data_IF_908271184645
#
_entry.id   IF_908271184645
#
_cell.length_a   1.000
_cell.length_b   1.000
_cell.length_c   1.000
_cell.angle_alpha   90.00
_cell.angle_beta   90.00
_cell.angle_gamma   90.00
#
_symmetry.space_group_name_H-M   'P 1'
#
loop_
_entity.id
_entity.type
_entity.pdbx_description
1 polymer ?
#
# COMPACT_ATOMS: atom_id res chain seq x y z
N UNK A 1 -5.75 -6.65 -7.84
CA UNK A 1 -5.34 -7.72 -7.11
C UNK A 1 -4.07 -6.81 -5.99
N UNK A 2 -4.30 -7.39 -4.45
CA UNK A 2 -3.24 -6.95 -3.27
C UNK A 2 -2.39 -7.79 -3.65
N UNK A 3 -1.05 -7.85 -2.80
CA UNK A 3 0.26 -8.99 -2.69
C UNK A 3 -0.28 -9.19 -1.74
N UNK A 4 -0.04 -9.05 -0.17
CA UNK A 4 -0.01 -9.18 0.81
C UNK A 4 -1.18 -10.13 1.70
N UNK A 5 -1.61 -11.10 1.85
CA UNK A 5 -2.77 -11.99 2.32
C UNK A 5 -3.67 -12.35 1.19
N UNK A 6 -3.02 -12.37 0.00
CA UNK A 6 -3.72 -12.27 -1.57
C UNK A 6 -2.96 -13.28 -2.23
N UNK A 7 -1.76 -12.97 -2.74
CA UNK A 7 -0.72 -13.40 -3.70
C UNK A 7 0.23 -14.57 -2.55
N UNK A 8 0.68 -13.93 -1.42
CA UNK A 8 1.59 -14.54 -0.44
C UNK A 8 1.49 -13.94 1.08
N UNK A 9 1.83 -14.62 2.19
CA UNK A 9 1.72 -14.61 3.10
C UNK A 9 3.13 -14.77 4.11
N UNK A 10 3.34 -14.62 5.28
CA UNK A 10 4.75 -15.31 5.87
C UNK A 10 5.20 -16.55 5.48
N UNK A 11 3.75 -17.73 5.43
CA UNK A 11 4.13 -19.04 4.99
C UNK A 11 5.02 -18.88 3.51
N UNK A 12 4.96 -18.00 2.46
CA UNK A 12 5.31 -17.69 1.45
C UNK A 12 3.88 -17.84 0.25
N UNK A 13 4.08 -18.32 -0.81
CA UNK A 13 3.31 -18.23 -2.11
C UNK A 13 2.33 -19.05 -1.49
N UNK A 14 0.44 -18.44 -1.49
CA UNK A 14 -0.80 -19.00 -1.06
C UNK A 14 -0.94 -19.97 -2.12
N UNK A 15 -1.30 -21.02 -2.00
CA UNK A 15 -2.06 -22.18 -2.63
C UNK A 15 -2.70 -21.92 -3.93
N UNK A 16 -2.62 -22.38 -4.76
CA UNK A 16 -3.41 -22.35 -5.94
C UNK A 16 -3.31 -20.67 -6.44
N UNK A 17 -2.82 -19.94 -6.18
CA UNK A 17 -2.24 -18.23 -6.71
C UNK A 17 -2.14 -18.64 -7.99
N UNK A 18 -0.78 -19.30 -7.98
CA UNK A 18 -0.43 -18.98 -9.49
C UNK A 18 -1.22 -19.74 -10.43
N UNK A 19 -1.55 -20.94 -10.33
CA UNK A 19 -2.60 -20.80 -11.47
C UNK A 19 -3.65 -20.33 -11.80
N UNK A 20 -4.39 -19.78 -10.38
CA UNK A 20 -5.36 -18.27 -10.63
C UNK A 20 -5.00 -17.13 -11.68
N UNK A 21 -3.48 -16.73 -11.06
CA UNK A 21 -3.39 -15.62 -11.63
C UNK A 21 -2.93 -16.12 -13.30
N UNK A 22 -2.23 -17.58 -13.78
CA UNK A 22 -2.30 -17.89 -15.12
C UNK A 22 -3.31 -17.91 -15.84
N UNK A 23 -4.80 -18.56 -14.93
CA UNK A 23 -6.13 -18.29 -15.70
C UNK A 23 -6.12 -17.18 -15.59
N UNK A 24 -6.42 -16.17 -14.99
CA UNK A 24 -6.64 -14.52 -15.56
C UNK A 24 -5.94 -14.09 -16.39
N UNK A 25 -4.88 -14.02 -16.70
CA UNK A 25 -3.80 -13.38 -18.03
C UNK A 25 -4.33 -14.32 -18.94
N UNK A 26 -4.87 -15.63 -19.26
CA UNK A 26 -5.55 -16.00 -20.37
C UNK A 26 -6.76 -14.91 -20.58
N UNK A 27 -7.39 -14.26 -19.70
CA UNK A 27 -8.34 -13.54 -19.85
C UNK A 27 -8.16 -11.86 -20.31
N UNK A 28 -7.02 -11.58 -19.13
CA UNK A 28 -6.83 -9.80 -19.49
C UNK A 28 -5.95 -10.06 -18.80
N UNK A 29 -5.13 -8.28 -17.93
CA UNK A 29 -4.10 -8.12 -17.79
C UNK A 29 -4.66 -8.23 -15.90
N UNK A 30 -3.26 -8.57 -15.57
CA UNK A 30 -3.34 -8.89 -13.78
C UNK A 30 -2.77 -7.54 -13.33
N UNK A 31 -2.98 -6.55 -11.98
CA UNK A 31 -2.05 -5.85 -12.09
C UNK A 31 -2.21 -6.02 -10.59
N UNK A 32 -0.79 -5.56 -9.54
CA UNK A 32 -0.68 -5.68 -8.01
C UNK A 32 -0.93 -4.16 -7.71
N UNK A 33 -1.88 -4.11 -6.67
CA UNK A 33 -1.95 -2.92 -6.09
C UNK A 33 -2.38 -3.15 -4.74
N UNK A 34 -0.67 -2.43 -4.02
CA UNK A 34 -0.58 -2.50 -3.38
C UNK A 34 0.03 -1.19 -2.18
N UNK A 35 -0.13 -1.39 -0.91
CA UNK A 35 0.63 -0.64 -0.06
C UNK A 35 1.99 -0.34 0.48
N UNK A 36 2.82 -1.61 -0.16
CA UNK A 36 4.30 -1.87 0.08
C UNK A 36 4.56 -0.36 -1.06
N UNK A 37 5.38 0.07 0.24
CA UNK A 37 6.11 1.71 -0.55
C UNK A 37 7.19 1.31 0.00
N UNK A 38 7.50 0.70 0.50
CA UNK A 38 9.15 0.30 1.18
C UNK A 38 10.52 -0.31 -0.34
N UNK A 39 9.60 -0.89 -1.25
CA UNK A 39 10.20 -1.78 -2.09
C UNK A 39 9.60 -1.02 -3.73
N UNK A 40 10.78 -0.79 -4.36
CA UNK A 40 10.29 -0.09 -5.86
C UNK A 40 9.61 -1.43 -6.65
N UNK A 41 8.75 -0.89 -7.81
CA UNK A 41 8.09 -1.52 -8.15
C UNK A 41 9.18 -2.88 -8.82
N UNK A 42 10.07 -2.47 -9.41
CA UNK A 42 11.43 -3.41 -10.21
C UNK A 42 11.41 -4.96 -9.15
N UNK A 43 11.81 -4.29 -7.76
CA UNK A 43 12.01 -5.37 -6.22
C UNK A 43 10.26 -6.13 -6.12
N UNK A 44 9.66 -5.54 -6.40
CA UNK A 44 8.43 -6.74 -5.93
C UNK A 44 8.25 -7.35 -7.26
N UNK A 45 8.16 -6.84 -8.19
CA UNK A 45 7.99 -8.19 -9.57
C UNK A 45 9.18 -8.89 -9.58
N UNK A 46 10.24 -8.69 -9.26
CA UNK A 46 11.77 -9.49 -9.06
C UNK A 46 11.09 -10.55 -7.72
N UNK A 47 10.31 -10.26 -6.73
CA UNK A 47 10.53 -10.97 -5.67
C UNK A 47 9.43 -11.82 -5.71
N UNK A 48 7.92 -11.56 -7.12
CA UNK A 48 7.35 -12.23 -7.76
C UNK A 48 7.65 -13.34 -8.75
N UNK A 49 8.04 -13.13 -9.45
CA UNK A 49 9.24 -13.43 -10.33
C UNK A 49 9.99 -14.95 -9.98
N UNK A 50 10.76 -15.06 -8.57
CA UNK A 50 11.62 -15.35 -7.78
C UNK A 50 10.22 -16.75 -7.46
N UNK A 51 9.36 -16.57 -7.06
CA UNK A 51 8.34 -17.70 -6.68
C UNK A 51 7.56 -18.04 -7.78
N UNK A 52 7.78 -18.27 -8.96
CA UNK A 52 7.12 -18.67 -10.44
C UNK A 52 5.65 -17.70 -10.37
N UNK A 53 5.55 -16.18 -10.09
CA UNK A 53 4.51 -15.14 -10.12
C UNK A 53 5.17 -14.03 -11.03
N UNK A 54 4.52 -14.56 -12.39
CA UNK A 54 5.04 -13.45 -13.48
C UNK A 54 4.28 -12.45 -13.50
N UNK A 55 4.25 -11.46 -13.00
CA UNK A 55 3.89 -9.75 -13.00
C UNK A 55 5.14 -9.02 -13.57
N UNK A 56 4.74 -8.56 -14.55
CA UNK A 56 5.80 -7.19 -15.44
C UNK A 56 5.70 -5.87 -13.95
N UNK A 57 6.82 -4.64 -13.85
CA UNK A 57 7.28 -3.71 -12.72
C UNK A 57 6.02 -2.74 -13.40
N UNK A 58 5.34 -2.88 -14.67
CA UNK A 58 4.50 -1.78 -14.60
C UNK A 58 2.96 -2.24 -14.60
N UNK A 59 2.92 -3.54 -14.16
CA UNK A 59 1.41 -3.78 -14.02
C UNK A 59 1.78 -3.73 -11.55
N UNK A 60 2.06 -3.23 -11.30
CA UNK A 60 2.30 -3.35 -10.44
C UNK A 60 2.32 -1.64 -9.66
N UNK A 61 1.42 -1.45 -8.62
CA UNK A 61 0.73 0.28 -8.45
C UNK A 61 0.73 -0.01 -6.87
N UNK A 62 1.90 0.72 -6.72
CA UNK A 62 2.47 1.38 -5.43
C UNK A 62 1.95 2.41 -4.93
N UNK A 63 1.47 2.17 -3.57
CA UNK A 63 0.74 3.41 -2.85
C UNK A 63 2.40 4.47 -2.89
N UNK A 64 3.57 4.06 -3.11
CA UNK A 64 4.39 4.68 -3.02
C UNK A 64 4.67 5.62 -4.22
N UNK A 65 3.92 5.96 -5.33
CA UNK A 65 3.62 6.54 -6.34
C UNK A 65 3.09 7.92 -5.93
N UNK A 66 1.94 7.76 -5.08
CA UNK A 66 1.33 8.73 -4.44
C UNK A 66 2.50 10.22 -3.86
N UNK A 67 3.65 9.67 -3.66
CA UNK A 67 4.81 10.75 -3.61
C UNK A 67 4.55 11.72 -4.48
N UNK A 68 4.58 11.45 -5.83
CA UNK A 68 4.71 12.01 -7.33
C UNK A 68 3.32 12.39 -7.87
N UNK A 69 2.45 11.53 -7.99
CA UNK A 69 1.11 11.60 -8.50
C UNK A 69 -0.06 11.94 -7.59
N UNK A 70 0.09 12.11 -6.81
CA UNK A 70 -0.85 13.14 -6.06
C UNK A 70 -0.58 13.94 -5.56
N UNK A 71 -1.32 15.72 -6.02
CA UNK A 71 -0.48 16.55 -5.98
C UNK A 71 -0.27 17.69 -4.94
N UNK A 72 -1.19 17.32 -3.96
CA UNK A 72 -0.88 17.71 -2.40
C UNK A 72 0.52 17.32 -2.14
N UNK A 73 0.80 16.10 -2.00
CA UNK A 73 1.46 15.12 -1.55
C UNK A 73 2.92 16.10 -2.19
N UNK A 74 3.08 15.90 -3.41
CA UNK A 74 3.89 16.13 -4.56
C UNK A 74 4.28 17.63 -3.92
N UNK A 75 3.47 18.47 -4.03
CA UNK A 75 3.80 20.31 -3.64
C UNK A 75 4.52 20.29 -2.52
N UNK A 76 4.46 19.26 -1.54
CA UNK A 76 5.05 19.35 -0.57
C UNK A 76 6.83 19.13 -0.53
N UNK A 77 7.14 17.63 -1.38
CA UNK A 77 8.16 16.96 -1.74
C UNK A 77 9.27 18.10 -2.86
N UNK A 78 8.35 18.77 -3.67
CA UNK A 78 8.97 19.29 -4.91
C UNK A 78 10.16 20.32 -4.37
N UNK A 79 11.41 20.48 -4.75
CA UNK A 79 11.96 21.50 -4.19
C UNK A 79 13.04 21.45 -2.62
N UNK A 80 12.49 20.22 -1.89
CA UNK A 80 12.62 20.16 -0.67
C UNK A 80 13.51 19.61 -0.61
N UNK A 81 13.98 19.63 0.91
CA UNK A 81 15.25 18.21 1.58
C UNK A 81 13.93 17.64 2.13
N UNK A 82 13.99 16.34 2.26
CA UNK A 82 13.61 15.14 2.51
C UNK A 82 14.40 14.03 3.07
N UNK A 83 13.87 13.98 4.68
CA UNK A 83 14.32 13.11 5.28
C UNK A 83 13.36 11.73 5.31
N UNK A 84 13.34 10.84 5.21
CA UNK A 84 12.99 9.00 5.14
C UNK A 84 12.75 8.26 5.59
N UNK A 85 12.02 7.88 6.30
CA UNK A 85 12.48 6.83 7.52
C UNK A 85 11.86 5.84 6.50
N UNK A 86 12.36 5.00 6.15
CA UNK A 86 12.48 3.89 5.15
C UNK A 86 13.85 3.14 4.59
N UNK A 87 13.31 2.31 3.33
CA UNK A 87 14.35 1.50 2.80
C UNK A 87 14.62 2.32 1.80
N UNK A 88 16.44 2.27 1.26
CA UNK A 88 16.74 2.82 0.20
C UNK A 88 15.89 3.23 -1.33
N UNK A 89 15.50 1.72 -1.10
CA UNK A 89 15.02 1.56 -2.57
C UNK A 89 13.53 2.26 -2.92
N UNK A 90 13.14 2.38 -1.58
CA UNK A 90 11.43 3.41 -1.89
C UNK A 90 12.28 5.30 -1.85
N UNK A 91 13.60 5.34 -1.71
CA UNK A 91 13.77 7.02 -2.45
C UNK A 91 13.35 6.80 -3.56
N UNK A 92 13.36 5.94 -4.68
CA UNK A 92 12.75 5.93 -6.31
C UNK A 92 11.59 6.29 -6.04
N UNK A 93 10.45 6.49 -5.28
CA UNK A 93 9.58 7.21 -5.50
C UNK A 93 9.55 8.68 -5.12
N UNK A 94 10.60 9.08 -4.24
CA UNK A 94 10.60 10.45 -3.39
C UNK A 94 11.28 11.05 -4.75
N UNK A 95 11.73 10.59 -5.61
CA UNK A 95 13.22 10.76 -6.80
C UNK A 95 11.57 11.84 -7.89
N UNK A 96 10.57 10.71 -8.01
CA UNK A 96 9.25 10.92 -8.82
C UNK A 96 9.13 12.73 -8.39
N UNK A 97 9.32 12.84 -7.23
CA UNK A 97 8.35 13.79 -7.21
C UNK A 97 9.43 15.22 -7.52
N UNK A 98 10.60 14.84 -7.51
CA UNK A 98 11.53 16.03 -7.97
C UNK A 98 12.32 16.69 -6.29
N UNK A 99 12.43 16.17 -5.11
CA UNK A 99 13.36 16.82 -4.03
C UNK A 99 14.43 17.84 -4.69
N UNK A 100 14.62 18.50 -3.61
CA UNK A 100 16.40 19.00 -3.50
C UNK A 100 16.98 18.39 -3.57
N UNK A 101 17.25 17.48 -1.93
CA UNK A 101 17.60 16.36 -1.82
C UNK A 101 17.11 15.67 -0.85
N UNK A 102 17.51 14.16 -1.07
CA UNK A 102 17.09 13.24 0.16
C UNK A 102 17.98 13.17 1.35
N UNK A 103 18.34 13.98 2.67
CA UNK A 103 18.62 13.89 3.60
C UNK A 103 19.01 12.93 4.57
N UNK A 104 19.88 12.75 5.15
CA UNK A 104 20.21 11.26 6.20
C UNK A 104 20.42 11.93 7.47
N UNK A 105 20.53 13.37 7.56
CA UNK A 105 20.11 14.06 9.11
C UNK A 105 18.22 14.43 9.25
N UNK A 106 17.88 14.27 10.26
CA UNK A 106 16.18 14.79 9.90
C UNK A 106 16.66 16.74 10.49
N UNK A 107 17.58 16.98 10.85
CA UNK A 107 17.82 18.42 11.65
C UNK A 107 17.53 18.83 10.31
N UNK A 108 18.15 18.58 8.92
CA UNK A 108 18.33 18.98 7.69
C UNK A 108 17.33 18.98 6.59
N UNK A 109 16.13 18.70 7.59
CA UNK A 109 14.96 17.75 6.55
C UNK A 109 13.89 19.53 7.11
N UNK A 110 13.48 19.35 5.40
CA UNK A 110 11.42 20.52 5.69
C UNK A 110 10.51 19.24 5.46
N UNK A 111 10.94 17.99 5.16
CA UNK A 111 9.69 17.20 5.18
C UNK A 111 10.37 15.75 5.68
N UNK A 112 8.93 14.91 6.09
CA UNK A 112 9.29 13.95 6.59
C UNK A 112 8.93 12.79 5.65
N UNK A 113 9.20 11.74 5.32
CA UNK A 113 8.54 10.39 4.35
C UNK A 113 8.86 9.21 5.19
N UNK A 114 7.74 8.81 5.64
CA UNK A 114 7.61 7.12 6.28
C UNK A 114 6.94 6.26 4.91
N UNK A 115 7.94 5.37 4.81
CA UNK A 115 7.69 4.24 3.73
C UNK A 115 7.77 2.48 4.53
N UNK A 116 8.66 2.35 5.42
CA UNK A 116 8.62 1.20 6.23
C UNK A 116 8.41 1.02 7.70
N UNK A 117 8.70 0.53 8.32
CA UNK A 117 8.45 -0.01 9.53
C UNK A 117 9.23 -1.88 10.08
N UNK A 118 10.01 -1.71 8.84
CA UNK A 118 10.78 -2.89 9.03
C UNK A 118 12.42 -2.52 9.74
N UNK A 119 12.39 -1.71 9.86
CA UNK A 119 13.61 -1.25 10.66
C UNK A 119 13.39 -1.56 12.34
N UNK A 120 14.46 -2.16 12.88
CA UNK A 120 14.61 -2.42 14.25
C UNK A 120 14.62 -1.22 15.50
N UNK A 121 14.19 -0.20 15.14
CA UNK A 121 14.42 1.01 15.92
C UNK A 121 13.13 1.64 15.56
N UNK A 122 11.67 1.20 15.53
CA UNK A 122 10.68 2.29 15.03
C UNK A 122 10.70 3.14 16.23
N UNK A 123 10.54 2.67 17.52
CA UNK A 123 9.89 3.87 18.51
C UNK A 123 11.32 4.84 18.90
N UNK A 124 12.46 4.33 18.83
CA UNK A 124 13.16 5.05 19.15
C UNK A 124 13.34 6.58 17.65
N UNK A 125 12.93 6.32 16.59
CA UNK A 125 12.86 7.36 15.86
C UNK A 125 11.71 8.42 15.35
N UNK A 126 10.42 7.23 16.05
CA UNK A 126 8.95 8.52 16.03
C UNK A 126 9.52 9.13 17.78
N UNK A 127 10.22 8.97 18.67
CA UNK A 127 10.70 10.04 19.65
C UNK A 127 11.54 10.97 19.22
N UNK A 128 12.58 10.88 18.08
CA UNK A 128 13.20 11.49 17.67
C UNK A 128 12.58 12.48 16.68
N UNK A 129 11.95 12.20 15.95
CA UNK A 129 10.93 12.46 15.22
C UNK A 129 10.13 13.52 15.97
N UNK A 130 9.32 13.09 16.72
CA UNK A 130 8.85 14.33 18.36
C UNK A 130 9.69 15.15 18.58
N UNK A 131 10.79 14.81 19.09
CA UNK A 131 11.83 15.80 19.20
C UNK A 131 12.31 16.84 18.56
N UNK A 132 12.47 16.59 17.13
CA UNK A 132 12.43 17.59 16.13
C UNK A 132 11.30 18.24 16.13
N UNK A 133 10.88 17.64 16.24
CA UNK A 133 9.56 18.86 15.60
C UNK A 133 9.12 19.52 17.15
N UNK A 134 8.99 19.37 18.20
CA UNK A 134 8.79 20.06 18.93
C UNK A 134 10.25 21.55 19.33
N UNK A 135 11.45 21.12 18.71
CA UNK A 135 12.59 22.16 18.61
C UNK A 135 12.64 22.84 17.40
N UNK A 136 12.02 22.48 16.32
CA UNK A 136 11.85 23.47 15.47
C UNK A 136 10.74 23.81 14.33
N UNK A 137 9.79 23.60 15.13
CA UNK A 137 8.23 23.49 14.82
C UNK A 137 7.51 22.07 13.97
N UNK A 138 6.09 22.35 13.11
CA UNK A 138 5.49 21.37 12.79
C UNK A 138 6.26 21.50 11.26
N UNK A 139 6.60 20.38 10.33
CA UNK A 139 6.59 20.42 9.01
C UNK A 139 5.88 18.93 8.51
N UNK A 140 5.93 19.39 6.92
CA UNK A 140 4.96 18.18 6.87
C UNK A 140 5.23 16.75 7.28
N UNK A 141 4.63 15.74 7.35
CA UNK A 141 5.01 14.25 7.61
C UNK A 141 3.97 13.51 6.39
N UNK A 142 4.54 12.77 5.98
CA UNK A 142 3.42 11.79 4.67
C UNK A 142 4.15 10.20 5.19
N UNK A 143 3.24 9.88 5.04
CA UNK A 143 2.88 8.35 5.35
C UNK A 143 2.45 7.86 4.14
N UNK A 144 3.15 6.40 3.32
CA UNK A 144 3.12 5.98 2.34
C UNK A 144 1.99 4.61 2.01
N UNK A 145 1.97 4.42 3.45
CA UNK A 145 1.34 2.95 4.07
C UNK A 145 0.34 3.54 5.07
N UNK A 146 -0.83 3.53 4.61
CA UNK A 146 -1.72 3.39 6.13
C UNK A 146 -2.72 2.24 6.74
N UNK A 147 -1.82 0.93 6.30
CA UNK A 147 -2.15 -0.17 6.70
C UNK A 147 -1.84 -0.48 8.04
N UNK A 148 -2.42 -0.42 9.62
CA UNK A 148 -2.02 -0.35 10.75
C UNK A 148 -1.41 -1.99 11.01
N UNK A 149 -1.69 -3.06 10.47
CA UNK A 149 -1.57 -4.30 10.64
C UNK A 149 -1.29 -5.55 9.01
N UNK A 150 -0.48 -6.23 9.14
CA UNK A 150 -0.54 -7.47 8.23
C UNK A 150 -0.08 -8.70 9.01
N UNK A 151 -1.18 -9.74 8.20
CA UNK A 151 -0.75 -10.89 8.64
C UNK A 151 0.61 -11.49 8.34
N UNK A 152 0.90 -11.57 9.78
CA UNK A 152 2.04 -12.21 9.98
C UNK A 152 1.84 -14.05 10.44
N UNK A 153 2.83 -14.85 10.60
CA UNK A 153 2.76 -16.40 10.66
C UNK A 153 2.04 -17.30 12.10
N UNK A 154 2.18 -16.08 13.18
CA UNK A 154 1.50 -16.42 14.23
C UNK A 154 0.63 -15.14 15.20
N UNK A 155 0.75 -14.10 14.15
CA UNK A 155 0.03 -12.69 15.36
C UNK A 155 0.24 -11.61 13.75
N UNK A 156 -0.65 -10.61 13.80
CA UNK A 156 -0.63 -9.10 13.25
C UNK A 156 0.60 -8.69 13.50
N UNK A 157 1.59 -8.13 12.45
CA UNK A 157 2.96 -7.21 12.71
C UNK A 157 2.36 -6.08 12.35
N UNK A 158 2.88 -4.98 13.34
CA UNK A 158 2.64 -3.42 13.77
C UNK A 158 3.37 -3.25 11.97
N UNK A 159 2.60 -2.39 11.16
CA UNK A 159 3.51 -1.73 9.69
C UNK A 159 3.27 -0.36 10.43
N UNK A 160 3.78 0.49 9.08
CA UNK A 160 4.21 1.79 9.41
C UNK A 160 3.24 3.12 9.79
N UNK A 161 2.20 2.33 9.33
CA UNK A 161 0.88 3.38 9.18
C UNK A 161 0.25 3.13 10.77
N UNK A 162 0.71 2.23 11.69
CA UNK A 162 0.32 2.12 13.30
C UNK A 162 1.66 3.12 13.51
N UNK A 163 2.77 3.20 13.56
CA UNK A 163 3.78 3.64 13.83
C UNK A 163 3.09 5.66 13.42
N UNK A 164 2.78 5.53 12.39
CA UNK A 164 2.32 7.05 11.52
C UNK A 164 1.24 7.51 12.66
N UNK A 165 -0.04 6.68 13.12
CA UNK A 165 -0.73 7.21 14.12
C UNK A 165 -0.47 7.00 15.43
N UNK A 166 0.77 6.61 15.57
CA UNK A 166 1.19 7.24 17.23
C UNK A 166 2.00 8.52 17.09
N UNK A 167 3.16 8.59 15.86
CA UNK A 167 3.34 9.80 15.49
C UNK A 167 1.68 11.13 15.89
N UNK A 168 1.02 10.73 14.99
CA UNK A 168 -0.19 11.63 15.14
C UNK A 168 -0.42 11.94 16.45
N UNK A 169 -0.86 10.71 17.16
CA UNK A 169 -1.57 11.25 18.72
C UNK A 169 0.22 11.99 19.93
N UNK A 170 1.22 11.69 19.43
CA UNK A 170 2.48 12.46 20.13
C UNK A 170 2.48 14.13 20.01
N UNK A 171 2.32 14.48 18.36
CA UNK A 171 2.84 15.40 18.03
C UNK A 171 1.08 16.66 17.95
N UNK A 172 -0.30 15.81 18.65
CA UNK A 172 -1.47 16.29 18.63
C UNK A 172 -2.32 16.96 16.99
N UNK A 173 -1.36 16.51 15.96
CA UNK A 173 -1.59 17.27 14.27
C UNK A 173 -1.82 15.63 13.59
N UNK A 174 -2.46 15.87 12.43
CA UNK A 174 -2.76 14.73 11.44
C UNK A 174 -1.51 14.42 10.70
N UNK A 175 -1.22 13.79 10.61
CA UNK A 175 0.06 13.17 9.18
C UNK A 175 -0.78 13.10 7.60
N UNK A 176 -0.13 13.46 6.92
CA UNK A 176 -0.64 13.35 5.46
C UNK A 176 -0.70 12.00 5.42
N UNK A 177 -1.68 11.04 4.67
CA UNK A 177 -1.12 9.77 4.25
C UNK A 177 -2.22 9.31 2.78
N UNK A 178 -1.37 8.42 2.35
CA UNK A 178 -1.64 8.21 1.20
C UNK A 178 -1.56 6.39 0.79
N UNK A 179 -2.66 5.80 0.46
CA UNK A 179 -2.43 4.02 -0.18
C UNK A 179 -4.17 3.70 0.16
N UNK A 180 -4.21 2.14 0.14
CA UNK A 180 -5.55 1.84 0.50
C UNK A 180 -6.15 1.93 1.62
N UNK A 181 -7.36 2.21 2.13
CA UNK A 181 -8.30 2.49 1.77
C UNK A 181 -8.87 4.16 1.52
N UNK A 182 -7.66 4.54 1.14
CA UNK A 182 -7.80 6.39 1.11
C UNK A 182 -8.50 6.69 -0.48
N UNK A 183 -9.02 7.56 -0.05
CA UNK A 183 -9.57 7.86 -1.44
C UNK A 183 -8.58 8.52 -2.19
N UNK A 184 -8.19 8.87 -1.84
CA UNK A 184 -6.65 9.86 -2.75
C UNK A 184 -5.64 9.25 -3.20
N UNK A 185 -5.57 8.03 -3.26
CA UNK A 185 -5.45 6.68 -3.83
C UNK A 185 -6.00 6.17 -5.16
N UNK A 186 -7.30 6.05 -5.01
CA UNK A 186 -8.03 5.74 -6.11
C UNK A 186 -8.11 6.63 -7.18
N UNK A 187 -7.26 7.36 -8.03
CA UNK A 187 -7.26 8.40 -8.81
C UNK A 187 -5.43 7.90 -9.26
N UNK A 188 -4.41 7.72 -9.11
CA UNK A 188 -3.49 6.64 -9.38
C UNK A 188 -4.39 5.37 -9.42
N UNK A 189 -4.41 4.74 -8.79
CA UNK A 189 -5.36 3.67 -9.72
C UNK A 189 -5.79 3.14 -11.03
N UNK A 190 -7.07 4.30 -11.07
CA UNK A 190 -7.50 4.46 -12.30
C UNK A 190 -6.47 5.69 -13.41
N UNK A 191 -5.75 5.93 -13.13
CA UNK A 191 -4.79 6.56 -13.82
C UNK A 191 -3.40 5.08 -14.58
N UNK A 192 -3.52 3.86 -13.96
CA UNK A 192 -2.86 3.29 -14.22
C UNK A 192 -3.64 2.12 -15.44
N UNK A 193 -4.85 2.04 -14.70
CA UNK A 193 -5.89 1.14 -15.90
C UNK A 193 -6.21 1.68 -16.86
N UNK A 194 -6.24 3.62 -16.76
CA UNK A 194 -6.66 4.27 -18.15
C UNK A 194 -4.96 4.32 -19.13
N UNK A 195 -3.99 3.68 -18.71
CA UNK A 195 -2.79 3.64 -19.22
C UNK A 195 -2.47 2.60 -20.19
N UNK A 196 -3.30 1.17 -19.27
CA UNK A 196 -2.42 0.36 -19.87
C UNK A 196 -4.14 -0.44 -20.42
N UNK A 197 -4.95 -0.22 -19.79
CA UNK A 197 -6.20 -0.76 -20.76
C UNK A 197 -7.16 0.45 -20.83
N UNK A 198 -7.00 0.98 -21.98
CA UNK A 198 -7.79 2.52 -22.01
C UNK A 198 -8.94 2.44 -22.36
N UNK A 199 -9.48 1.03 -22.75
CA UNK A 199 -10.72 0.49 -23.10
C UNK A 199 -11.65 0.02 -22.08
N UNK A 200 -11.12 -0.33 -21.11
CA UNK A 200 -12.01 -1.34 -19.98
C UNK A 200 -13.16 -0.66 -19.28
N UNK A 201 -14.16 -1.57 -19.52
CA UNK A 201 -15.44 -1.27 -18.78
C UNK A 201 -15.30 -1.50 -17.61
N UNK A 202 -15.71 -1.00 -16.48
CA UNK A 202 -15.32 -0.90 -15.04
C UNK A 202 -15.89 -2.11 -14.40
N UNK A 203 -17.25 -2.59 -15.42
CA UNK A 203 -17.85 -4.36 -14.93
C UNK A 203 -16.83 -5.06 -15.53
N UNK A 204 -15.73 -4.97 -16.42
CA UNK A 204 -15.14 -6.15 -16.44
C UNK A 204 -13.73 -6.16 -15.58
N UNK A 205 -13.67 -5.01 -14.39
CA UNK A 205 -12.39 -4.93 -13.74
C UNK A 205 -12.66 -5.80 -12.17
N UNK A 206 -12.76 -6.81 -11.76
CA UNK A 206 -12.52 -6.84 -10.35
C UNK A 206 -11.14 -7.23 -9.49
N UNK A 207 -11.41 -6.30 -8.26
CA UNK A 207 -10.22 -5.76 -7.00
C UNK A 207 -10.22 -7.08 -5.86
N UNK A 208 -9.38 -7.66 -5.49
CA UNK A 208 -9.58 -8.92 -4.83
C UNK A 208 -8.62 -8.28 -3.21
N UNK A 209 -8.79 -8.21 -2.77
CA UNK A 209 -7.90 -7.54 -0.99
C UNK A 209 -8.21 -8.34 -0.06
N UNK A 210 -7.60 -8.81 0.67
CA UNK A 210 -7.89 -9.41 2.23
C UNK A 210 -8.66 -8.49 3.36
N UNK A 211 -8.12 -7.13 3.32
CA UNK A 211 -8.64 -6.47 3.71
C UNK A 211 -10.27 -5.61 2.93
N UNK A 212 -11.22 -5.99 3.53
CA UNK A 212 -12.49 -5.52 3.38
C UNK A 212 -12.85 -4.10 3.29
N UNK A 213 -12.26 -3.11 3.87
CA UNK A 213 -12.22 -2.02 3.62
C UNK A 213 -11.41 -1.68 2.21
N UNK A 214 -10.66 -2.02 2.13
CA UNK A 214 -9.35 -1.63 1.02
C UNK A 214 -10.70 -2.27 -0.48
N UNK A 215 -11.27 -3.31 -0.01
CA UNK A 215 -11.93 -3.83 -1.30
C UNK A 215 -13.49 -2.65 -1.59
N UNK A 216 -14.45 -2.22 -0.18
CA UNK A 216 -15.42 -1.64 -0.29
C UNK A 216 -14.58 -0.14 -1.18
N UNK A 217 -13.74 0.67 -0.38
CA UNK A 217 -13.41 1.39 -1.23
C UNK A 217 -13.17 1.67 -2.77
N UNK A 218 -12.07 0.88 -3.25
CA UNK A 218 -11.89 0.50 -4.74
C UNK A 218 -12.70 0.69 -5.18
N UNK A 219 -14.20 -0.58 -4.95
CA UNK A 219 -15.03 -0.68 -5.43
C UNK A 219 -16.01 0.65 -5.72
N UNK A 220 -16.28 1.34 -4.65
CA UNK A 220 -17.10 2.14 -4.47
C UNK A 220 -16.52 3.79 -5.66
N UNK A 221 -15.24 3.85 -5.64
CA UNK A 221 -14.52 5.00 -6.28
C UNK A 221 -14.19 4.70 -7.35
N UNK A 222 -13.68 3.62 -7.77
CA UNK A 222 -13.40 3.15 -9.26
C UNK A 222 -15.14 2.79 -9.96
N UNK A 223 -15.78 2.33 -9.30
CA UNK A 223 -17.25 1.46 -9.84
C UNK A 223 -16.47 -0.11 -10.42
N UNK A 224 -15.83 -0.51 -9.81
CA UNK A 224 -15.52 -1.88 -10.51
C UNK A 224 -16.17 -2.79 -9.25
N UNK A 225 -15.92 -3.84 -9.83
CA UNK A 225 -16.41 -5.41 -9.05
C UNK A 225 -14.77 -5.67 -7.43
N UNK A 226 -16.01 -5.67 -6.30
CA UNK A 226 -14.32 -6.04 -5.54
C UNK A 226 -14.99 -7.33 -4.49
N UNK A 227 -13.71 -7.96 -4.69
CA UNK A 227 -13.45 -9.38 -4.16
C UNK A 227 -13.09 -9.60 -2.81
N UNK A 228 -14.00 -10.13 -1.85
CA UNK A 228 -12.98 -10.19 -0.12
C UNK A 228 -12.91 -11.20 -0.19
N UNK A 229 -11.09 -11.69 0.25
CA UNK A 229 -10.72 -12.63 0.07
C UNK A 229 -10.29 -13.00 1.43
N UNK A 230 -11.07 -13.79 2.32
CA UNK A 230 -11.37 -13.72 3.53
C UNK A 230 -10.25 -14.90 4.59
N UNK A 231 -9.87 -16.02 4.14
CA UNK A 231 -9.17 -16.64 5.21
C UNK A 231 -7.57 -16.45 4.78
N UNK A 232 -6.58 -16.18 4.29
CA UNK A 232 -5.67 -15.87 3.63
C UNK A 232 -4.46 -15.15 4.46
N UNK A 233 -5.45 -13.51 4.78
CA UNK A 233 -4.75 -12.61 5.39
C UNK A 233 -5.10 -12.26 6.86
N UNK A 234 -5.13 -10.99 6.94
CA UNK A 234 -5.92 -10.03 7.91
C UNK A 234 -7.39 -9.90 8.36
N UNK A 235 -7.79 -10.24 7.54
CA UNK A 235 -9.52 -11.35 7.59
C UNK A 235 -9.84 -12.44 8.44
N UNK A 236 -8.88 -13.50 8.10
CA UNK A 236 -8.63 -14.62 8.97
C UNK A 236 -9.11 -14.95 10.04
N UNK A 237 -10.13 -15.36 10.51
CA UNK A 237 -10.84 -15.68 11.96
C UNK A 237 -11.74 -14.72 11.75
N UNK A 238 -12.00 -13.30 11.23
CA UNK A 238 -13.17 -12.68 11.64
C UNK A 238 -14.28 -13.06 10.78
N UNK A 239 -15.70 -12.72 11.69
CA UNK A 239 -16.51 -12.97 11.68
C UNK A 239 -16.87 -11.82 9.56
N UNK A 240 -17.85 -12.80 9.36
CA UNK A 240 -18.27 -12.11 8.31
C UNK A 240 -18.93 -11.38 8.37
N UNK A 241 -20.34 -11.15 8.96
CA UNK A 241 -21.43 -11.17 8.82
C UNK A 241 -21.35 -9.30 9.90
N UNK A 242 -20.32 -9.34 10.66
CA UNK A 242 -19.55 -8.25 11.49
C UNK A 242 -18.69 -7.38 11.03
N UNK A 243 -18.15 -8.05 9.80
CA UNK A 243 -17.66 -6.49 8.81
C UNK A 243 -18.23 -6.42 8.05
N UNK A 244 -19.16 -6.55 7.17
CA UNK A 244 -20.40 -6.20 6.28
C UNK A 244 -21.15 -5.69 6.72
N UNK A 245 -21.45 -5.63 8.38
CA UNK A 245 -22.48 -4.82 9.13
C UNK A 245 -21.55 -3.30 8.62
N UNK A 246 -20.03 -3.56 9.24
CA UNK A 246 -19.68 -1.95 9.29
C UNK A 246 -19.08 -1.50 8.08
N UNK A 247 -18.98 -2.13 6.83
CA UNK A 247 -18.38 -1.46 5.94
C UNK A 247 -18.99 -1.57 4.79
N UNK A 248 -20.18 -2.19 4.43
CA UNK A 248 -20.85 -2.89 3.26
C UNK A 248 -20.48 -3.75 2.71
N UNK A 249 -21.15 -4.63 1.87
CA UNK A 249 -20.72 -5.78 1.21
C UNK A 249 -19.81 -5.87 -0.08
N UNK A 250 -19.01 -6.69 -0.25
CA UNK A 250 -18.35 -6.95 -1.71
C UNK A 250 -18.80 -6.80 -2.74
N UNK A 251 -18.87 -7.42 -3.90
CA UNK A 251 -19.79 -7.91 -5.13
C UNK A 251 -18.98 -9.49 -4.96
N UNK A 252 -17.90 -10.27 -4.24
CA UNK A 252 -17.80 -11.48 -4.16
C UNK A 252 -17.26 -11.51 -2.78
N UNK A 253 -16.91 -13.10 -1.86
CA UNK A 253 -16.31 -13.06 -1.23
C UNK A 253 -15.46 -14.63 -1.67
N UNK A 254 -14.72 -15.23 -1.39
CA UNK A 254 -13.82 -15.92 -1.44
C UNK A 254 -12.76 -16.37 -0.53
N UNK A 255 -12.58 -17.46 0.37
CA UNK A 255 -11.69 -18.51 1.04
C UNK A 255 -10.32 -17.91 0.49
N UNK A 256 -10.04 -17.77 -0.55
CA UNK A 256 -8.36 -17.64 -0.71
C UNK A 256 -8.67 -17.18 -2.20
N UNK A 257 -7.37 -16.78 -2.70
CA UNK A 257 -7.33 -16.27 -4.50
C UNK A 257 -7.24 -17.96 -5.19
N UNK A 258 -7.93 -18.95 -5.15
CA UNK A 258 -7.56 -20.09 -5.65
C UNK A 258 -9.11 -21.09 -6.33
N UNK A 259 -8.95 -20.36 -7.55
CA UNK A 259 -9.65 -20.64 -9.05
C UNK A 259 -9.73 -21.85 -9.58
N UNK A 260 -9.06 -23.10 -8.73
CA UNK A 260 -9.02 -24.44 -9.04
C UNK A 260 -10.65 -24.74 -8.66
N UNK A 261 -11.28 -25.51 -9.60
CA UNK A 261 -12.37 -26.25 -9.57
C UNK A 261 -12.17 -26.95 -7.94
#
# INVERSE_FOLDING_TARGET
>A
MDASGVIYNDSGIIRGVKESIDKMKEKGSVFVVTNNSFQWTATISSHLQKKGIDINESHIISSGFGLSQNEEISSFIYNRNIYVYGSKDSHKYIELAKPKEIVTSIEDSNVIVLTSSYLSKNLEEIESIVSHINKKGLIPIICCNPDIFVAGRKKLIKVIGYYANLLENRIGKPILKIGKPLPNFSPIVRSYLKRYIPEYSSNEVCFFDDNLENVIQLQRDLKIHGCWIKDTGISKNIETHHQIKKYAAPNFILPSLNLQP
#
